data_IF_730222188922
#
_entry.id   IF_730222188922
#
_cell.length_a   1.000
_cell.length_b   1.000
_cell.length_c   1.000
_cell.angle_alpha   90.00
_cell.angle_beta   90.00
_cell.angle_gamma   90.00
#
_symmetry.space_group_name_H-M   'P 1'
#
loop_
_entity.id
_entity.type
_entity.pdbx_description
1 polymer ?
#
# COMPACT_ATOMS: atom_id res chain seq x y z
N UNK A 1 27.14 11.31 9.36
CA UNK A 1 27.46 11.61 8.03
C UNK A 1 25.63 10.28 7.71
N UNK A 2 24.92 11.20 6.83
CA UNK A 2 23.94 9.90 6.60
C UNK A 2 24.15 9.96 5.15
N UNK A 3 24.46 8.79 5.06
CA UNK A 3 24.67 8.24 2.90
C UNK A 3 23.38 8.75 2.63
N UNK A 4 24.05 9.40 1.21
CA UNK A 4 22.61 9.65 0.12
C UNK A 4 22.20 8.31 -0.22
N UNK A 5 21.36 7.80 0.15
CA UNK A 5 20.37 6.53 -0.85
C UNK A 5 20.45 7.33 -2.50
N UNK A 6 20.72 6.52 -3.44
CA UNK A 6 20.87 6.71 -4.28
C UNK A 6 19.21 6.82 -5.07
N UNK A 7 19.22 7.94 -5.78
CA UNK A 7 17.99 8.36 -6.70
C UNK A 7 18.01 6.99 -7.97
N UNK A 8 17.46 5.80 -7.54
CA UNK A 8 17.52 4.77 -8.69
C UNK A 8 15.89 5.29 -9.49
N UNK A 9 15.88 6.27 -10.60
CA UNK A 9 15.37 6.09 -11.72
C UNK A 9 13.97 5.40 -11.35
N UNK A 10 12.83 6.52 -11.41
CA UNK A 10 11.77 5.63 -11.49
C UNK A 10 10.98 5.17 -12.97
N UNK A 11 11.65 4.37 -13.51
CA UNK A 11 11.09 4.47 -15.00
C UNK A 11 10.51 2.25 -15.02
N UNK A 12 8.73 3.26 -14.74
CA UNK A 12 7.73 2.36 -14.69
C UNK A 12 6.74 2.36 -12.94
N UNK A 13 6.22 3.95 -12.88
CA UNK A 13 5.78 4.29 -11.75
C UNK A 13 4.46 3.56 -11.86
N UNK A 14 4.50 2.24 -11.21
CA UNK A 14 3.52 1.02 -10.62
C UNK A 14 3.49 1.92 -9.15
N UNK A 15 2.56 2.32 -8.47
CA UNK A 15 2.42 2.48 -7.10
C UNK A 15 2.94 1.52 -6.27
N UNK A 16 3.85 1.58 -5.05
CA UNK A 16 4.42 0.54 -4.60
C UNK A 16 2.92 -0.03 -3.72
N UNK A 17 2.17 0.21 -3.51
CA UNK A 17 1.31 -0.60 -2.83
C UNK A 17 0.28 -0.22 -3.84
N UNK A 18 -0.71 -1.79 -4.20
CA UNK A 18 -2.00 -1.88 -4.42
C UNK A 18 -3.29 -2.71 -3.18
N UNK A 19 -3.71 -1.99 -3.67
CA UNK A 19 -5.25 -2.46 -2.62
C UNK A 19 -6.15 -2.59 -3.95
N UNK A 20 -6.45 -4.03 -3.61
CA UNK A 20 -7.61 -4.02 -4.81
C UNK A 20 -8.76 -4.03 -4.43
N UNK A 21 -9.80 -4.15 -5.35
CA UNK A 21 -11.23 -4.19 -4.79
C UNK A 21 -12.12 -4.96 -4.15
N UNK A 22 -13.10 -4.62 -3.40
CA UNK A 22 -13.63 -5.16 -2.08
C UNK A 22 -13.85 -6.80 -2.66
N UNK A 23 -13.32 -7.81 -1.79
CA UNK A 23 -14.18 -9.48 -2.62
C UNK A 23 -15.21 -9.38 -1.98
N UNK A 24 -16.47 -9.76 -2.85
CA UNK A 24 -17.76 -10.70 -2.20
C UNK A 24 -17.33 -11.42 -0.19
N UNK A 25 -16.11 -11.32 0.24
CA UNK A 25 -16.32 -11.73 1.43
C UNK A 25 -15.78 -10.84 2.27
N UNK A 26 -15.89 -9.74 1.82
CA UNK A 26 -15.72 -7.69 2.51
C UNK A 26 -14.26 -7.76 2.70
N UNK A 27 -13.31 -8.78 2.76
CA UNK A 27 -11.51 -7.93 2.49
C UNK A 27 -11.36 -7.72 1.18
N UNK A 28 -10.24 -7.05 1.36
CA UNK A 28 -9.38 -6.06 0.32
C UNK A 28 -7.34 -7.18 0.20
N UNK A 29 -7.31 -7.67 -0.99
CA UNK A 29 -6.20 -8.02 -0.80
C UNK A 29 -5.24 -6.99 -1.26
N UNK A 30 -3.81 -7.12 -0.68
CA UNK A 30 -2.72 -5.98 -0.66
C UNK A 30 -1.63 -6.91 -1.22
N UNK A 31 -1.09 -5.51 -2.53
CA UNK A 31 0.12 -6.29 -2.48
C UNK A 31 1.28 -5.17 -2.83
N UNK A 32 2.47 -5.25 -2.48
CA UNK A 32 3.78 -4.69 -2.92
C UNK A 32 3.86 -4.85 -4.06
N UNK A 33 4.03 -3.80 -5.22
CA UNK A 33 4.47 -4.17 -6.61
C UNK A 33 4.08 -5.71 -6.89
N UNK A 34 4.27 -6.81 -6.65
CA UNK A 34 4.15 -7.96 -7.36
C UNK A 34 3.52 -9.13 -5.89
N UNK A 35 4.09 -9.09 -5.02
CA UNK A 35 4.15 -9.70 -4.07
C UNK A 35 3.05 -9.33 -2.89
N UNK A 36 2.35 -10.50 -2.74
CA UNK A 36 1.26 -10.32 -1.56
C UNK A 36 1.00 -10.41 -0.29
N UNK A 37 0.77 -8.94 0.06
CA UNK A 37 1.39 -8.80 1.70
C UNK A 37 0.08 -9.13 2.87
N UNK A 38 -1.22 -9.17 2.31
CA UNK A 38 -2.38 -10.15 2.88
C UNK A 38 -3.72 -9.30 2.18
N UNK A 39 -4.49 -9.57 2.89
CA UNK A 39 -5.88 -9.40 2.96
C UNK A 39 -6.69 -9.04 4.28
N UNK A 40 -6.55 -7.62 3.95
CA UNK A 40 -7.31 -6.61 4.71
C UNK A 40 -8.63 -6.40 5.21
N UNK A 41 -9.05 -6.40 6.20
CA UNK A 41 -11.06 -5.99 6.46
C UNK A 41 -11.13 -4.09 6.68
N UNK A 42 -10.03 -3.92 6.85
CA UNK A 42 -10.28 -2.33 7.84
C UNK A 42 -9.04 -1.72 7.03
N UNK A 43 -9.05 0.04 7.01
CA UNK A 43 -7.83 0.92 6.58
C UNK A 43 -6.51 0.45 7.72
N UNK A 44 -6.79 0.09 9.16
CA UNK A 44 -5.49 -0.39 10.13
C UNK A 44 -5.36 -1.54 9.08
N UNK A 45 -5.67 -2.35 8.97
CA UNK A 45 -5.07 -3.71 8.29
C UNK A 45 -3.96 -3.64 7.50
N UNK A 46 -3.90 -2.28 6.25
CA UNK A 46 -3.46 -1.68 5.24
C UNK A 46 -2.14 -1.24 5.79
N UNK A 47 -2.33 -0.09 7.38
CA UNK A 47 -1.18 0.03 7.81
C UNK A 47 -0.49 -0.93 8.21
N UNK A 48 -0.74 -1.79 8.87
CA UNK A 48 0.21 -3.19 9.46
C UNK A 48 0.82 -3.55 8.42
N UNK A 49 0.86 -3.93 7.16
CA UNK A 49 1.25 -4.97 6.68
C UNK A 49 2.19 -3.79 5.66
N UNK A 50 1.97 -2.71 5.46
CA UNK A 50 3.26 -2.32 5.22
C UNK A 50 4.28 -1.56 6.26
N UNK A 51 3.79 -1.40 7.70
CA UNK A 51 4.96 -1.58 8.86
C UNK A 51 5.79 -2.96 9.07
N UNK A 52 4.89 -4.12 8.89
CA UNK A 52 5.32 -5.71 8.49
C UNK A 52 6.34 -5.65 7.34
N UNK A 53 6.05 -4.84 6.36
CA UNK A 53 7.20 -4.17 5.17
C UNK A 53 8.25 -3.56 5.17
N UNK A 54 8.22 -3.40 6.09
CA UNK A 54 9.64 -2.33 6.66
C UNK A 54 9.38 -0.28 6.54
N UNK A 55 7.86 -0.04 6.43
CA UNK A 55 7.73 1.25 6.44
C UNK A 55 7.35 1.72 7.71
N UNK A 56 7.63 2.52 8.25
CA UNK A 56 7.79 3.88 9.14
C UNK A 56 6.06 4.37 9.35
N UNK A 57 5.67 4.63 10.69
CA UNK A 57 4.99 5.69 10.70
C UNK A 57 4.83 6.87 10.01
N UNK A 58 5.87 7.17 9.75
CA UNK A 58 5.39 8.65 9.20
C UNK A 58 5.64 8.17 7.36
N UNK A 59 6.19 7.36 7.12
CA UNK A 59 6.11 6.91 5.45
C UNK A 59 4.58 6.54 5.62
N UNK A 60 3.85 6.13 6.13
CA UNK A 60 2.87 5.74 5.89
C UNK A 60 1.54 6.87 5.43
N UNK A 61 1.38 7.03 4.33
CA UNK A 61 0.55 8.39 4.03
C UNK A 61 -0.83 7.33 3.38
N UNK A 62 -1.68 6.52 3.71
CA UNK A 62 -2.76 6.02 3.50
C UNK A 62 -3.66 7.08 1.97
N UNK A 63 -3.08 7.93 2.05
CA UNK A 63 -4.36 8.60 1.25
C UNK A 63 -3.11 9.22 0.03
N UNK A 64 -1.84 9.10 0.17
CA UNK A 64 -0.70 9.63 -0.94
C UNK A 64 -0.80 8.44 -2.06
N UNK A 65 -1.59 9.03 -3.37
CA UNK A 65 -1.43 8.45 -4.57
C UNK A 65 -0.43 7.88 -5.38
N UNK A 66 0.78 8.38 -4.79
CA UNK A 66 2.33 7.50 -5.40
C UNK A 66 2.76 7.04 -4.12
N UNK A 67 1.80 6.86 -3.51
CA UNK A 67 2.12 5.35 -2.44
C UNK A 67 1.47 4.39 -2.89
N UNK A 68 0.19 4.69 -2.38
CA UNK A 68 -1.20 3.66 -2.49
C UNK A 68 -1.73 4.04 -3.61
N UNK A 69 -1.99 2.69 -4.14
CA UNK A 69 -3.47 2.79 -5.77
C UNK A 69 -4.29 2.28 -5.16
N UNK A 70 -5.69 2.56 -5.09
CA UNK A 70 -7.14 2.36 -4.33
C UNK A 70 -7.37 1.62 -5.43
N UNK A 71 -7.97 0.27 -6.07
CA UNK A 71 -8.56 -0.21 -7.07
C UNK A 71 -10.19 -0.53 -6.63
N UNK A 72 -11.40 -0.11 -6.69
CA UNK A 72 -12.79 -0.57 -7.07
C UNK A 72 -13.29 0.36 -5.77
N UNK A 73 -12.58 1.51 -5.32
CA UNK A 73 -13.29 2.35 -4.06
C UNK A 73 -12.37 2.84 -3.11
N UNK A 74 -12.29 3.75 -2.47
CA UNK A 74 -10.67 4.72 -1.76
C UNK A 74 -10.63 4.08 0.02
N UNK A 75 -9.87 4.44 0.19
CA UNK A 75 -9.76 4.14 1.75
C UNK A 75 -10.84 4.22 2.53
N UNK A 76 -11.49 4.67 2.21
CA UNK A 76 -13.40 4.50 2.92
C UNK A 76 -14.27 3.30 2.58
N UNK A 77 -13.74 2.88 1.45
CA UNK A 77 -14.83 2.16 0.82
C UNK A 77 -14.59 0.43 1.44
N UNK A 78 -15.02 0.19 1.95
CA UNK A 78 -15.71 -1.08 2.53
C UNK A 78 -16.68 -2.00 2.66
N UNK A 79 -16.81 -3.00 2.95
CA UNK A 79 -18.25 -3.81 2.82
C UNK A 79 -18.26 -4.85 4.33
#
# INVERSE_FOLDING_TARGET
MRSPAAGSSLEGMTPPIVVHPPSEKGGRRVTAHAEQLGVAYRLEDVAEFLRHAGLSEDEIQLDDPNLIEWRGGGPDSWR
#
